data_IF_195652318053
#
_entry.id   IF_195652318053
#
_cell.length_a   1.000
_cell.length_b   1.000
_cell.length_c   1.000
_cell.angle_alpha   90.00
_cell.angle_beta   90.00
_cell.angle_gamma   90.00
#
_symmetry.space_group_name_H-M   'P 1'
#
loop_
_entity.id
_entity.type
_entity.pdbx_description
1 polymer ?
#
# COMPACT_ATOMS: atom_id res chain seq x y z
N UNK A 1 -7.18 -0.51 21.05
CA UNK A 1 -7.18 -1.56 20.21
C UNK A 1 -6.21 -2.78 19.87
N UNK A 2 -6.00 -3.93 20.41
CA UNK A 2 -5.18 -4.25 20.57
C UNK A 2 -4.43 -5.06 18.94
N UNK A 3 -3.22 -4.85 18.83
CA UNK A 3 -2.76 -5.41 17.33
C UNK A 3 -3.48 -6.91 17.02
N UNK A 4 -3.15 -7.46 18.20
CA UNK A 4 -3.76 -9.36 17.89
C UNK A 4 -5.07 -9.14 16.96
N UNK A 5 -6.33 -8.03 17.67
CA UNK A 5 -7.39 -8.21 16.43
C UNK A 5 -7.34 -7.50 15.35
N UNK A 6 -6.09 -6.48 15.12
CA UNK A 6 -5.82 -6.32 14.03
C UNK A 6 -5.21 -7.27 12.45
N UNK A 7 -3.98 -8.11 13.35
CA UNK A 7 -3.56 -9.22 13.07
C UNK A 7 -4.58 -9.96 12.56
N UNK A 8 -5.49 -10.26 13.00
CA UNK A 8 -6.57 -11.40 13.11
C UNK A 8 -7.41 -10.96 11.71
N UNK A 9 -8.04 -9.76 11.99
CA UNK A 9 -8.42 -9.39 10.55
C UNK A 9 -8.06 -9.40 9.61
N UNK A 10 -6.56 -9.03 9.60
CA UNK A 10 -5.64 -9.26 8.37
C UNK A 10 -5.28 -10.41 7.81
N UNK A 11 -5.97 -11.53 9.00
CA UNK A 11 -5.30 -13.28 8.43
C UNK A 11 -6.61 -13.59 7.94
N UNK A 12 -7.89 -13.09 7.91
CA UNK A 12 -8.99 -13.38 7.26
C UNK A 12 -8.96 -13.75 6.09
N UNK A 13 -9.45 -14.89 5.62
CA UNK A 13 -9.11 -15.97 4.25
C UNK A 13 -9.62 -14.75 3.34
N UNK A 14 -8.86 -14.13 2.09
CA UNK A 14 -9.46 -13.87 0.99
C UNK A 14 -9.42 -12.20 1.24
N UNK A 15 -8.66 -11.60 2.09
CA UNK A 15 -8.74 -10.34 2.39
C UNK A 15 -7.87 -9.91 0.73
N UNK A 16 -6.63 -9.94 0.51
CA UNK A 16 -6.33 -10.22 -0.50
C UNK A 16 -6.69 -9.86 -2.43
N UNK A 17 -7.61 -11.25 -1.88
CA UNK A 17 -8.45 -11.47 -2.93
C UNK A 17 -9.92 -10.53 -3.23
N UNK A 18 -10.79 -9.87 -2.31
CA UNK A 18 -11.14 -8.83 -2.00
C UNK A 18 -10.37 -7.35 -2.31
N UNK A 19 -9.51 -6.93 -2.17
CA UNK A 19 -8.28 -5.61 -2.34
C UNK A 19 -7.96 -5.90 -3.71
N UNK A 20 -7.74 -7.46 -4.67
CA UNK A 20 -7.71 -7.57 -6.02
C UNK A 20 -8.70 -7.11 -7.06
N UNK A 21 -9.62 -7.00 -6.35
CA UNK A 21 -11.14 -7.06 -7.06
C UNK A 21 -11.66 -5.59 -6.60
N UNK A 22 -11.45 -4.65 -5.79
CA UNK A 22 -12.11 -3.85 -5.75
C UNK A 22 -12.17 -2.94 -6.84
N UNK A 23 -13.73 -2.51 -7.19
CA UNK A 23 -13.89 -1.69 -8.77
C UNK A 23 -13.63 0.21 -8.68
N UNK A 24 -12.18 0.39 -8.22
CA UNK A 24 -11.95 1.96 -7.52
C UNK A 24 -10.19 1.76 -7.79
N UNK A 25 -9.99 2.70 -8.06
CA UNK A 25 -8.45 3.09 -8.23
C UNK A 25 -7.50 2.40 -6.94
N UNK A 26 -6.44 1.91 -6.77
CA UNK A 26 -5.35 1.41 -5.94
C UNK A 26 -3.99 1.69 -6.09
N UNK A 27 -3.79 1.89 -4.97
CA UNK A 27 -2.12 2.15 -5.18
C UNK A 27 -1.75 1.33 -3.57
N UNK A 28 -0.69 1.12 -3.57
CA UNK A 28 -0.22 -0.21 -2.76
C UNK A 28 1.20 1.15 -2.29
N UNK A 29 1.29 1.38 -0.76
CA UNK A 29 2.54 2.28 -1.05
C UNK A 29 3.49 1.59 -0.06
N UNK A 30 4.24 1.68 0.22
CA UNK A 30 5.39 0.99 0.92
C UNK A 30 6.40 1.82 1.67
N UNK A 31 7.44 1.70 2.58
CA UNK A 31 8.91 2.17 2.73
C UNK A 31 10.01 0.93 2.00
N UNK A 32 11.47 2.02 2.02
CA UNK A 32 12.05 1.12 1.54
C UNK A 32 12.33 0.08 2.55
N UNK A 33 12.56 0.58 3.84
CA UNK A 33 13.18 -0.17 4.58
C UNK A 33 12.05 -1.25 5.70
N UNK A 34 11.37 -1.95 4.62
CA UNK A 34 10.04 -2.55 5.12
C UNK A 34 10.18 -3.79 4.87
N UNK A 35 10.69 -4.85 5.56
CA UNK A 35 10.80 -6.25 5.08
C UNK A 35 9.87 -7.48 4.48
N UNK A 36 10.14 -8.18 3.57
CA UNK A 36 9.04 -9.40 3.63
C UNK A 36 8.30 -9.12 2.46
N UNK A 37 8.03 -7.81 2.23
CA UNK A 37 6.92 -7.22 1.01
C UNK A 37 6.90 -7.81 0.02
N UNK A 38 8.34 -8.14 -0.64
CA UNK A 38 8.59 -8.81 -2.03
C UNK A 38 7.13 -9.63 -2.76
N UNK A 39 7.02 -10.91 -2.51
CA UNK A 39 6.09 -11.45 -2.63
C UNK A 39 4.30 -11.23 -2.94
N UNK A 40 4.06 -9.74 -1.82
CA UNK A 40 2.90 -9.16 -2.07
C UNK A 40 3.45 -8.38 -2.81
N UNK A 41 4.22 -7.49 -3.44
CA UNK A 41 4.66 -6.24 -4.36
C UNK A 41 4.46 -6.96 -5.63
N UNK A 42 5.33 -7.99 -5.89
CA UNK A 42 5.04 -9.02 -7.57
C UNK A 42 3.74 -9.27 -7.53
N UNK A 43 2.57 -9.96 -6.12
CA UNK A 43 1.23 -9.80 -6.77
C UNK A 43 0.66 -9.05 -7.18
N UNK A 44 0.81 -7.66 -6.15
CA UNK A 44 0.21 -6.65 -6.49
C UNK A 44 0.26 -5.87 -7.98
N UNK A 45 1.52 -6.10 -8.59
CA UNK A 45 2.40 -5.54 -9.21
C UNK A 45 1.50 -6.60 -10.79
N UNK A 46 1.21 -7.69 -10.65
CA UNK A 46 1.14 -8.90 -11.46
C UNK A 46 -0.96 -8.39 -11.77
N UNK A 47 -1.70 -8.17 -10.83
CA UNK A 47 -2.28 -7.67 -10.64
C UNK A 47 -2.73 -6.76 -11.61
N UNK A 48 -2.12 -5.61 -11.82
CA UNK A 48 -1.88 -4.20 -12.18
C UNK A 48 -1.79 -3.12 -11.29
N UNK A 49 -1.97 -3.51 -10.16
CA UNK A 49 -1.97 -2.50 -8.95
C UNK A 49 -0.47 -1.98 -8.64
N UNK A 50 -0.97 -0.41 -8.89
CA UNK A 50 0.14 0.30 -8.73
C UNK A 50 0.79 0.52 -7.22
N UNK A 51 2.14 0.27 -7.05
CA UNK A 51 3.01 0.08 -6.11
C UNK A 51 3.84 1.40 -5.89
N UNK A 52 3.63 1.97 -4.84
CA UNK A 52 4.78 3.22 -4.64
C UNK A 52 5.73 2.87 -3.58
N UNK A 53 7.27 2.91 -3.96
CA UNK A 53 8.54 2.98 -2.60
C UNK A 53 8.16 4.27 -2.10
N UNK A 54 8.78 4.39 -0.75
CA UNK A 54 9.00 5.76 -0.12
C UNK A 54 10.63 5.50 0.18
N UNK A 55 11.41 5.95 -0.19
CA UNK A 55 12.85 5.90 0.19
C UNK A 55 13.56 6.56 1.53
N UNK A 56 13.92 5.54 2.21
CA UNK A 56 14.33 5.91 3.43
C UNK A 56 13.41 6.05 4.45
N UNK A 57 12.28 5.11 4.44
CA UNK A 57 11.12 5.00 5.04
C UNK A 57 11.06 3.47 5.63
N UNK A 58 10.57 3.32 7.07
CA UNK A 58 10.30 2.29 7.34
C UNK A 58 8.77 1.81 7.47
N UNK A 59 8.05 1.10 8.35
CA UNK A 59 6.55 1.04 8.09
C UNK A 59 5.68 2.25 8.14
N UNK A 60 6.23 3.44 8.94
CA UNK A 60 5.45 4.39 9.34
C UNK A 60 5.65 5.72 8.33
N UNK A 61 5.65 5.57 6.82
CA UNK A 61 6.24 6.29 5.86
C UNK A 61 5.35 7.81 6.33
N UNK A 62 4.24 8.03 6.63
CA UNK A 62 3.31 9.70 6.57
C UNK A 62 4.37 10.32 7.66
N UNK A 63 4.63 9.75 9.05
CA UNK A 63 5.86 10.15 9.76
C UNK A 63 7.07 10.64 9.12
N UNK A 64 7.79 9.28 9.08
CA UNK A 64 8.89 9.25 8.83
C UNK A 64 9.51 10.13 7.65
N UNK A 65 8.65 10.16 6.33
CA UNK A 65 8.80 10.83 4.96
C UNK A 65 7.52 11.69 4.72
N UNK A 66 6.78 12.77 5.41
CA UNK A 66 5.65 13.04 5.06
C UNK A 66 5.59 14.01 3.76
N UNK A 67 6.46 14.65 3.33
CA UNK A 67 6.57 15.34 2.23
C UNK A 67 6.76 14.37 0.79
N UNK A 68 7.27 12.85 0.78
CA UNK A 68 7.30 11.84 -0.14
C UNK A 68 6.37 11.22 -0.48
N UNK A 69 5.61 11.10 0.88
CA UNK A 69 3.99 10.07 1.74
C UNK A 69 3.32 11.37 0.88
N UNK A 70 3.09 12.68 0.83
CA UNK A 70 2.26 13.70 0.39
C UNK A 70 2.25 13.77 -1.14
N UNK A 71 3.06 13.80 -2.03
CA UNK A 71 3.79 13.61 -2.78
C UNK A 71 2.54 12.48 -3.31
N UNK A 72 2.78 11.37 -3.23
CA UNK A 72 2.20 9.82 -4.00
C UNK A 72 1.05 10.29 -3.29
N UNK A 73 0.26 10.69 -2.53
CA UNK A 73 -1.19 10.97 -2.68
C UNK A 73 -1.50 11.90 -3.21
N UNK A 74 -0.99 13.23 -3.49
CA UNK A 74 -0.85 14.21 -4.66
C UNK A 74 -1.15 13.14 -6.10
N UNK A 75 -0.33 12.32 -6.20
CA UNK A 75 -0.13 11.92 -7.49
C UNK A 75 -1.85 10.94 -7.55
N UNK A 76 -2.06 9.83 -6.47
CA UNK A 76 -3.23 9.52 -6.39
C UNK A 76 -4.32 10.03 -6.62
N UNK A 77 -4.63 11.01 -6.37
CA UNK A 77 -5.82 12.09 -6.12
C UNK A 77 -5.96 12.71 -7.33
N UNK A 78 -5.23 13.16 -8.00
CA UNK A 78 -4.90 13.74 -9.14
C UNK A 78 -6.01 13.40 -10.01
N UNK A 79 -6.81 13.88 -10.24
CA UNK A 79 -8.01 14.03 -11.52
C UNK A 79 -7.17 13.06 -12.62
N UNK A 80 -8.02 12.56 -12.95
CA UNK A 80 -7.35 11.45 -14.55
C UNK A 80 -8.16 12.40 -15.33
N UNK A 81 -7.32 12.61 -16.18
CA UNK A 81 -7.79 13.86 -17.34
C UNK A 81 -8.69 13.06 -17.97
N UNK A 82 -9.52 13.58 -18.30
CA UNK A 82 -11.22 12.91 -19.25
C UNK A 82 -11.01 12.60 -20.61
#
# INVERSE_FOLDING_TARGET
RCSAELARTSDTPGLLDRFLNLPIPRTYVYGEHTPGLEPLIDTLRRHGIRTRMIRGAGHSMMVERPDAFAEVLREHLSPKGG
#
